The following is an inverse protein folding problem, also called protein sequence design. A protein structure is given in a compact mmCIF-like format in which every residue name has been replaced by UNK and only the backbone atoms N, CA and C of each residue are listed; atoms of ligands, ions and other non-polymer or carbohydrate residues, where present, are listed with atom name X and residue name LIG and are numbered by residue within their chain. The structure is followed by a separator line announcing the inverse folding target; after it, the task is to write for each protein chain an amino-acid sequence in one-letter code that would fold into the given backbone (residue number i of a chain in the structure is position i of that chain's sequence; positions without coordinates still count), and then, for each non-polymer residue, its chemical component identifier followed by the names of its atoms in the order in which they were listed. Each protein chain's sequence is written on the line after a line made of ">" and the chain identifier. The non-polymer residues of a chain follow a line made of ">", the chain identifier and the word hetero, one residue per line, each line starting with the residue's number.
data_IF_200716049159
#
_entry.id   IF_200716049159
#
_cell.length_a   1.000
_cell.length_b   1.000
_cell.length_c   1.000
_cell.angle_alpha   90.00
_cell.angle_beta   90.00
_cell.angle_gamma   90.00
#
_symmetry.space_group_name_H-M   'P 1'
#
loop_
_entity.id
_entity.type
_entity.pdbx_description
1 polymer ?
#
# COMPACT_ATOMS: atom_id res chain seq x y z
N UNK A 1 -22.30 -3.34 47.67
CA UNK A 1 -22.67 -2.76 46.07
C UNK A 1 -21.84 -2.23 45.49
N UNK A 2 -21.40 -0.93 46.32
CA UNK A 2 -20.29 0.62 45.54
C UNK A 2 -19.24 0.22 45.35
N UNK A 3 -18.65 -0.81 45.78
CA UNK A 3 -17.40 -1.46 45.64
C UNK A 3 -17.35 -2.36 44.36
N UNK A 4 -18.15 -2.73 44.00
CA UNK A 4 -18.89 -3.38 42.30
C UNK A 4 -18.76 -2.95 41.13
N UNK A 5 -19.54 -2.19 41.50
CA UNK A 5 -19.63 -0.79 40.55
C UNK A 5 -18.79 0.09 40.03
N UNK A 6 -18.35 0.77 41.31
CA UNK A 6 -17.08 1.82 41.40
C UNK A 6 -16.68 2.15 42.72
N UNK A 7 -15.29 1.31 42.41
CA UNK A 7 -14.09 1.08 43.79
C UNK A 7 -13.35 3.02 43.84
N UNK A 8 -13.67 3.29 44.46
CA UNK A 8 -12.91 4.00 45.06
C UNK A 8 -13.29 5.71 45.27
N UNK A 9 -15.32 5.92 44.59
CA UNK A 9 -16.31 6.71 44.85
C UNK A 9 -16.13 7.30 45.91
N UNK A 10 -16.00 6.40 47.16
CA UNK A 10 -16.39 6.64 48.51
C UNK A 10 -15.77 6.05 48.97
N UNK A 11 -14.00 6.14 49.70
CA UNK A 11 -13.28 5.24 50.19
C UNK A 11 -11.96 4.63 49.47
N UNK A 12 -11.36 3.75 50.39
CA UNK A 12 -10.20 3.30 49.83
C UNK A 12 -10.29 2.15 48.69
N UNK A 13 -9.39 2.18 47.77
CA UNK A 13 -9.63 0.88 46.89
C UNK A 13 -9.54 -0.31 47.43
N UNK A 14 -10.54 -1.30 47.44
CA UNK A 14 -10.17 -2.87 47.27
C UNK A 14 -9.03 -3.04 46.95
N UNK A 15 -7.78 -4.03 47.36
CA UNK A 15 -7.07 -4.25 46.47
C UNK A 15 -6.71 -6.15 47.37
N UNK A 16 -6.32 -6.58 46.24
CA UNK A 16 -5.67 -7.89 46.29
C UNK A 16 -4.77 -7.86 47.00
N UNK A 17 -4.27 -9.36 47.01
CA UNK A 17 -3.45 -9.79 48.33
C UNK A 17 -1.54 -9.27 47.85
N UNK A 18 -1.47 -8.77 46.39
CA UNK A 18 -0.90 -8.26 45.42
C UNK A 18 -0.65 -6.72 45.38
N UNK A 19 -1.67 -6.19 46.85
CA UNK A 19 -1.65 -4.47 46.90
C UNK A 19 -1.57 -3.89 45.22
N UNK A 20 -2.60 -4.96 44.39
CA UNK A 20 -3.27 -4.66 43.09
C UNK A 20 -5.01 -4.30 43.42
N UNK A 21 -4.81 -2.85 43.18
CA UNK A 21 -6.54 -2.59 43.19
C UNK A 21 -7.46 -2.96 42.15
N UNK A 22 -8.87 -3.69 42.70
CA UNK A 22 -9.26 -4.44 41.99
C UNK A 22 -10.18 -3.49 40.95
N UNK A 23 -10.00 -3.95 39.58
CA UNK A 23 -11.10 -3.25 38.47
C UNK A 23 -12.50 -3.15 38.88
N UNK A 24 -13.51 -1.85 38.97
CA UNK A 24 -15.05 -2.13 38.88
C UNK A 24 -15.42 -2.10 37.66
N UNK A 25 -16.38 -2.22 38.17
CA UNK A 25 -17.60 -2.44 36.40
C UNK A 25 -16.98 -1.22 35.45
N UNK A 26 -17.18 -0.10 36.25
CA UNK A 26 -16.80 0.85 35.56
C UNK A 26 -15.55 1.12 35.58
N UNK A 27 -14.61 1.36 36.06
CA UNK A 27 -13.15 0.79 35.62
C UNK A 27 -13.20 -0.10 34.08
N UNK A 28 -13.96 -1.35 33.85
CA UNK A 28 -14.54 -1.85 32.55
C UNK A 28 -14.66 -1.49 31.76
N UNK A 29 -15.57 -0.20 31.43
CA UNK A 29 -16.27 0.51 30.62
C UNK A 29 -15.37 1.46 30.12
N UNK A 30 -14.95 2.36 31.20
CA UNK A 30 -14.28 3.69 31.48
C UNK A 30 -13.01 4.04 30.80
N UNK A 31 -12.09 4.67 30.52
CA UNK A 31 -10.94 5.07 29.97
C UNK A 31 -10.63 4.61 28.96
N UNK A 32 -9.15 4.79 28.83
CA UNK A 32 -8.49 4.40 27.59
C UNK A 32 -8.46 3.05 27.79
N UNK A 33 -7.69 2.13 28.43
CA UNK A 33 -8.45 0.49 28.90
C UNK A 33 -9.48 -0.14 28.58
N UNK A 34 -10.62 1.14 28.75
CA UNK A 34 -11.87 0.39 29.12
C UNK A 34 -12.15 -0.20 27.35
N UNK A 35 -13.71 -1.15 27.69
CA UNK A 35 -14.24 -1.91 26.70
C UNK A 35 -14.36 -1.05 25.44
N UNK A 36 -14.67 0.41 25.79
CA UNK A 36 -15.34 1.30 24.62
C UNK A 36 -14.22 1.38 23.87
N UNK A 37 -13.21 1.91 24.50
CA UNK A 37 -11.70 2.32 23.58
C UNK A 37 -10.80 1.00 22.44
N UNK A 38 -10.68 0.05 23.53
CA UNK A 38 -10.22 -1.24 23.50
C UNK A 38 -11.08 -2.14 22.35
N UNK A 39 -12.36 -2.87 22.52
CA UNK A 39 -12.97 -3.26 21.70
C UNK A 39 -14.01 -2.89 20.78
N UNK A 40 -14.36 -2.06 21.16
CA UNK A 40 -15.37 -1.36 20.83
C UNK A 40 -14.93 -0.56 19.18
N UNK A 41 -14.09 0.62 19.50
CA UNK A 41 -13.48 1.62 18.60
C UNK A 41 -12.28 1.04 17.78
N UNK A 42 -11.29 0.19 18.71
CA UNK A 42 -10.49 -0.95 17.98
C UNK A 42 -10.96 -1.89 18.00
N UNK A 43 -10.29 -2.72 16.87
CA UNK A 43 -10.62 -3.87 16.69
C UNK A 43 -8.75 -4.58 16.40
N UNK A 44 -8.46 -5.76 16.79
CA UNK A 44 -7.75 -6.83 16.19
C UNK A 44 -8.45 -7.13 15.21
N UNK A 45 -7.95 -7.06 13.55
CA UNK A 45 -8.08 -7.52 12.24
C UNK A 45 -7.05 -8.65 11.87
N UNK A 46 -7.81 -9.80 11.31
CA UNK A 46 -7.25 -10.66 10.19
C UNK A 46 -7.23 -10.03 9.02
N UNK A 47 -6.78 -10.79 7.96
CA UNK A 47 -5.85 -10.35 7.04
C UNK A 47 -4.96 -8.99 6.63
N UNK A 48 -4.29 -8.97 8.00
CA UNK A 48 -3.27 -7.67 8.17
C UNK A 48 -1.84 -8.40 8.28
N UNK A 49 -1.25 -7.43 7.90
CA UNK A 49 0.57 -7.57 7.73
C UNK A 49 1.13 -6.36 8.40
N UNK A 50 2.36 -6.25 8.92
CA UNK A 50 3.12 -5.29 9.41
C UNK A 50 4.37 -5.90 8.90
N UNK A 51 5.36 -4.07 8.75
CA UNK A 51 7.03 -4.50 8.31
C UNK A 51 7.41 -3.37 8.00
N UNK A 52 8.87 -3.29 8.13
CA UNK A 52 9.87 -2.06 7.66
C UNK A 52 9.29 -0.96 6.39
N UNK A 53 9.53 -0.17 6.11
CA UNK A 53 9.13 0.64 4.73
C UNK A 53 10.77 0.94 4.31
N UNK A 54 10.92 0.30 2.76
CA UNK A 54 11.79 1.26 2.07
C UNK A 54 11.14 2.07 0.97
N UNK A 55 12.56 2.93 0.14
CA UNK A 55 12.26 3.52 -1.00
C UNK A 55 12.04 2.92 -2.60
N UNK A 56 11.07 2.77 -3.08
CA UNK A 56 10.88 1.98 -4.37
C UNK A 56 10.51 3.10 -5.20
N UNK A 57 11.26 3.83 -6.02
CA UNK A 57 11.64 4.56 -7.02
C UNK A 57 11.20 4.14 -8.41
N UNK A 58 11.15 2.62 -8.63
CA UNK A 58 10.69 2.35 -9.83
C UNK A 58 9.21 2.08 -9.91
N UNK A 59 8.73 1.99 -8.78
CA UNK A 59 6.68 1.93 -8.47
C UNK A 59 6.38 3.21 -9.37
N UNK A 60 5.23 2.65 -9.87
CA UNK A 60 4.21 3.81 -10.11
C UNK A 60 3.56 4.31 -8.77
N UNK A 61 2.53 5.66 -8.79
CA UNK A 61 2.33 6.27 -7.77
C UNK A 61 1.60 5.35 -6.96
N UNK A 62 0.44 5.15 -7.87
CA UNK A 62 -0.61 4.30 -7.43
C UNK A 62 -0.26 2.49 -6.82
N UNK A 63 0.90 2.12 -7.13
CA UNK A 63 1.58 1.01 -6.48
C UNK A 63 2.81 0.83 -5.54
N UNK A 64 2.62 -0.13 -4.65
CA UNK A 64 3.31 -0.53 -3.35
C UNK A 64 4.27 -1.86 -4.15
N UNK A 65 5.22 -2.06 -2.98
CA UNK A 65 6.17 -3.58 -3.60
C UNK A 65 5.55 -3.94 -2.30
N UNK A 66 4.71 -5.45 -2.26
CA UNK A 66 4.78 -6.29 -0.64
C UNK A 66 5.78 -7.47 -1.27
N UNK A 67 6.57 -7.82 0.02
CA UNK A 67 7.68 -8.41 0.09
C UNK A 67 6.74 -10.27 0.20
N UNK A 68 7.32 -11.38 -0.37
CA UNK A 68 7.09 -12.27 -0.74
C UNK A 68 6.25 -13.16 0.55
N UNK A 69 7.01 -13.10 1.54
CA UNK A 69 6.58 -13.94 3.04
C UNK A 69 4.93 -12.76 3.65
N UNK A 70 5.23 -11.69 3.27
CA UNK A 70 3.78 -11.08 3.64
C UNK A 70 2.72 -11.29 2.58
N UNK A 71 2.68 -11.44 1.48
CA UNK A 71 1.74 -11.31 0.49
C UNK A 71 1.42 -13.23 0.29
N UNK A 72 2.17 -13.99 0.61
CA UNK A 72 1.46 -15.28 0.61
C UNK A 72 0.48 -15.75 1.86
N UNK A 73 0.76 -15.09 2.61
CA UNK A 73 0.40 -15.09 4.18
C UNK A 73 -1.38 -14.30 3.60
N UNK A 74 -0.94 -13.06 3.54
CA UNK A 74 -2.34 -12.10 3.23
C UNK A 74 -3.19 -12.92 2.30
N UNK A 75 -2.80 -13.27 1.32
CA UNK A 75 -3.61 -13.98 -0.01
C UNK A 75 -3.60 -15.39 0.42
N UNK A 76 -3.38 -16.14 1.09
CA UNK A 76 -3.19 -17.80 1.40
C UNK A 76 -4.71 -17.88 0.39
N UNK A 77 -5.68 -17.86 1.21
CA UNK A 77 -7.21 -18.62 0.76
C UNK A 77 -6.90 -17.77 -0.71
N UNK A 78 -6.67 -16.88 -1.45
CA UNK A 78 -7.24 -16.90 -2.46
C UNK A 78 -6.76 -17.12 -3.52
N UNK A 79 -4.95 -17.90 -2.98
CA UNK A 79 -4.06 -18.78 -3.94
C UNK A 79 -4.88 -19.99 -4.00
N UNK A 80 -5.54 -20.56 -2.25
CA UNK A 80 -5.71 -22.19 -2.98
C UNK A 80 -6.71 -21.88 -3.56
N UNK A 81 -7.93 -20.85 -3.64
CA UNK A 81 -8.81 -21.14 -4.36
C UNK A 81 -8.16 -21.20 -5.70
N UNK A 82 -7.59 -20.13 -6.31
CA UNK A 82 -7.02 -20.35 -7.79
C UNK A 82 -6.38 -21.59 -8.08
N UNK A 83 -5.44 -21.93 -6.89
CA UNK A 83 -4.84 -23.65 -7.34
C UNK A 83 -5.77 -24.37 -7.10
N UNK A 84 -7.23 -24.33 -7.12
CA UNK A 84 -8.04 -25.50 -7.13
C UNK A 84 -8.82 -25.44 -8.59
N UNK A 85 -9.39 -24.00 -8.90
CA UNK A 85 -10.08 -23.43 -10.11
C UNK A 85 -9.06 -24.07 -10.96
N UNK A 86 -7.42 -23.78 -11.21
CA UNK A 86 -7.10 -24.25 -11.82
C UNK A 86 -6.48 -26.14 -12.30
N UNK A 87 -7.16 -26.83 -11.38
CA UNK A 87 -6.65 -28.15 -10.86
C UNK A 87 -5.63 -28.52 -10.72
N UNK A 88 -4.44 -27.37 -10.72
CA UNK A 88 -3.31 -27.56 -9.64
C UNK A 88 -3.08 -28.87 -8.54
N UNK A 89 -4.48 -28.58 -7.94
CA UNK A 89 -4.54 -29.19 -6.72
C UNK A 89 -6.11 -29.47 -6.48
N UNK A 90 -5.55 -30.82 -6.34
CA UNK A 90 -7.56 -31.52 -6.25
C UNK A 90 -8.06 -30.93 -4.28
N UNK A 91 -7.37 -30.77 -3.99
CA UNK A 91 -8.38 -30.39 -2.43
C UNK A 91 -7.11 -29.73 -1.71
N UNK A 92 -8.27 -28.91 -0.99
CA UNK A 92 -7.76 -27.66 -0.12
C UNK A 92 -5.48 -27.97 0.68
N UNK A 93 -5.95 -29.37 1.16
CA UNK A 93 -4.65 -29.96 2.07
C UNK A 93 -3.70 -30.01 0.91
N UNK A 94 -3.60 -30.39 0.21
CA UNK A 94 -2.77 -30.47 -1.22
C UNK A 94 -2.20 -29.42 -1.41
N UNK A 95 -3.10 -28.42 -1.71
CA UNK A 95 -2.52 -27.06 -2.15
C UNK A 95 -2.19 -25.82 -1.13
N UNK A 96 -2.35 -26.57 -0.12
CA UNK A 96 -1.61 -25.83 1.15
C UNK A 96 -0.64 -26.80 1.28
N UNK A 97 -0.36 -27.85 0.81
CA UNK A 97 1.09 -28.46 0.85
C UNK A 97 2.21 -27.80 -0.21
N UNK A 98 1.83 -27.37 -1.59
CA UNK A 98 2.07 -26.73 -2.44
C UNK A 98 2.70 -25.27 -2.03
N UNK A 99 1.79 -24.65 -1.73
CA UNK A 99 2.07 -23.45 -0.80
C UNK A 99 3.32 -23.72 0.09
N UNK A 100 3.82 -24.13 0.95
CA UNK A 100 4.35 -24.55 1.95
C UNK A 100 5.72 -24.93 1.45
N UNK A 101 5.69 -25.79 0.49
CA UNK A 101 6.84 -26.42 -0.49
C UNK A 101 7.28 -25.04 -1.58
N UNK A 102 6.46 -23.61 -1.44
CA UNK A 102 7.34 -22.48 -2.05
C UNK A 102 7.49 -22.89 -3.72
N UNK A 103 6.69 -23.90 -4.52
CA UNK A 103 6.91 -24.27 -5.71
C UNK A 103 7.06 -23.09 -6.91
N UNK A 104 7.39 -22.71 -7.65
CA UNK A 104 7.18 -21.90 -8.60
C UNK A 104 6.04 -21.12 -8.74
N UNK A 105 5.44 -22.26 -9.35
CA UNK A 105 3.63 -22.05 -9.88
C UNK A 105 2.97 -21.17 -8.67
N UNK A 106 3.64 -21.31 -7.54
CA UNK A 106 2.39 -20.58 -6.18
C UNK A 106 3.04 -19.19 -6.42
N UNK A 107 4.07 -18.80 -7.00
CA UNK A 107 4.50 -17.34 -7.22
C UNK A 107 3.53 -16.27 -8.67
N UNK A 108 3.38 -17.72 -9.56
CA UNK A 108 2.68 -16.90 -10.63
C UNK A 108 1.36 -16.38 -10.32
N UNK A 109 0.32 -17.54 -9.52
CA UNK A 109 -0.51 -17.67 -9.45
C UNK A 109 -0.91 -15.97 -8.15
N UNK A 110 0.25 -15.87 -7.32
CA UNK A 110 -0.23 -15.10 -6.58
C UNK A 110 -0.04 -13.76 -7.15
N UNK A 111 1.01 -13.44 -7.80
CA UNK A 111 1.11 -12.45 -8.72
C UNK A 111 0.00 -12.10 -9.56
N UNK A 112 -1.02 -13.07 -10.17
CA UNK A 112 -2.32 -12.90 -10.89
C UNK A 112 -3.69 -12.57 -9.65
N UNK A 113 -3.38 -13.01 -8.71
CA UNK A 113 -4.20 -12.94 -7.61
C UNK A 113 -3.91 -11.32 -7.26
N UNK A 114 -3.30 -11.26 -7.04
CA UNK A 114 -2.73 -9.83 -6.01
C UNK A 114 -3.02 -8.63 -7.08
N UNK A 115 -3.23 -8.85 -8.67
CA UNK A 115 -3.22 -7.25 -9.72
C UNK A 115 -5.29 -7.53 -9.72
N UNK A 116 -5.93 -8.10 -8.90
CA UNK A 116 -7.25 -7.98 -8.74
C UNK A 116 -7.45 -7.57 -7.69
N UNK A 117 -6.79 -7.33 -6.71
CA UNK A 117 -6.98 -6.90 -5.14
C UNK A 117 -5.82 -5.78 -4.49
N UNK A 118 -6.60 -4.76 -4.65
CA UNK A 118 -6.18 -3.39 -3.71
C UNK A 118 -5.70 -3.86 -2.43
N UNK A 119 -4.39 -3.36 -2.10
CA UNK A 119 -4.25 -2.86 -0.55
C UNK A 119 -4.25 -1.75 -0.26
N UNK A 120 -4.61 -1.48 1.57
CA UNK A 120 -4.58 -0.28 2.31
C UNK A 120 -3.27 -0.06 3.01
N UNK A 121 -2.47 0.75 2.78
CA UNK A 121 -1.10 0.79 3.61
C UNK A 121 -1.43 1.97 4.72
N UNK A 122 -1.14 2.06 6.41
CA UNK A 122 -1.35 2.15 6.82
C UNK A 122 -0.03 2.89 8.04
N UNK A 123 0.32 4.14 8.13
CA UNK A 123 1.25 4.49 9.34
C UNK A 123 0.42 5.11 10.43
N UNK A 124 1.06 4.47 11.47
CA UNK A 124 0.91 5.08 12.79
C UNK A 124 1.54 6.10 13.29
N UNK A 125 1.28 6.96 13.80
CA UNK A 125 -0.13 7.57 14.22
C UNK A 125 -0.88 8.23 13.09
N UNK A 126 -2.21 7.68 12.53
CA UNK A 126 -2.76 8.03 11.92
C UNK A 126 -3.41 9.74 12.16
N UNK A 127 -2.68 10.91 11.84
CA UNK A 127 -2.99 12.20 12.13
C UNK A 127 -4.43 12.61 10.85
N UNK A 128 -4.15 11.88 9.94
CA UNK A 128 -5.68 12.53 8.54
C UNK A 128 -6.08 11.64 8.08
N UNK A 129 -6.41 11.43 6.89
CA UNK A 129 -7.37 10.57 6.43
C UNK A 129 -6.45 10.14 5.23
N UNK A 130 -5.16 11.26 4.95
CA UNK A 130 -3.71 10.32 4.10
C UNK A 130 -3.07 9.76 4.47
N UNK A 131 -3.26 9.53 5.84
CA UNK A 131 -2.88 8.19 6.80
C UNK A 131 -2.53 6.73 6.02
N UNK A 132 -4.03 6.39 5.67
CA UNK A 132 -4.54 5.61 5.37
C UNK A 132 -4.70 5.36 3.63
N UNK A 133 -3.76 4.92 2.53
CA UNK A 133 -4.34 5.24 1.38
C UNK A 133 -4.12 3.32 0.98
N UNK A 134 -4.85 3.60 -0.27
CA UNK A 134 -4.74 2.20 -1.39
C UNK A 134 -3.75 2.03 -2.04
N UNK A 135 -3.34 1.00 -2.46
CA UNK A 135 -2.46 0.85 -3.54
C UNK A 135 -2.40 -0.45 -4.35
N UNK A 136 -2.00 -0.71 -5.93
CA UNK A 136 -2.20 -1.93 -6.31
C UNK A 136 -1.09 -2.63 -5.84
N UNK A 137 -1.16 -3.72 -4.81
CA UNK A 137 0.36 -4.24 -4.87
C UNK A 137 1.34 -4.88 -6.10
N UNK A 138 2.71 -4.91 -5.65
CA UNK A 138 3.58 -5.83 -6.59
C UNK A 138 4.36 -6.51 -5.55
N UNK A 139 4.65 -7.46 -6.27
CA UNK A 139 5.09 -8.74 -5.92
C UNK A 139 6.61 -8.06 -5.82
N UNK A 140 7.80 -8.24 -4.03
CA UNK A 140 9.14 -7.61 -4.36
C UNK A 140 9.90 -8.65 -3.79
N UNK A 141 10.98 -8.28 -4.19
CA UNK A 141 12.19 -9.41 -3.40
C UNK A 141 12.27 -8.69 -1.74
N UNK A 142 13.00 -9.65 -1.27
CA UNK A 142 13.43 -9.17 0.39
C UNK A 142 11.82 -8.93 1.51
N UNK A 143 11.69 -8.19 2.63
CA UNK A 143 11.22 -8.23 4.12
C UNK A 143 10.59 -6.97 4.16
N UNK A 144 11.02 -5.74 3.04
CA UNK A 144 10.17 -4.59 3.78
C UNK A 144 9.61 -4.38 2.40
N UNK A 145 8.60 -3.35 2.98
CA UNK A 145 7.35 -2.71 1.94
C UNK A 145 7.83 -1.85 0.65
N UNK A 146 7.80 -1.74 -0.11
CA UNK A 146 8.33 -0.61 -0.93
C UNK A 146 7.49 0.53 -1.09
N UNK A 147 7.69 1.63 -1.01
CA UNK A 147 6.52 2.75 -0.68
C UNK A 147 7.56 3.77 -2.17
N UNK A 148 6.11 4.41 -2.64
CA UNK A 148 7.05 5.26 -3.38
C UNK A 148 7.32 6.53 -3.04
N UNK A 149 8.36 7.21 -3.26
CA UNK A 149 8.93 8.81 -2.63
C UNK A 149 7.99 9.77 -2.34
N UNK A 150 7.25 9.99 -3.32
CA UNK A 150 6.07 11.25 -3.52
C UNK A 150 5.03 10.94 -2.41
N UNK A 151 4.23 9.55 -2.21
CA UNK A 151 3.45 9.29 -0.82
C UNK A 151 3.87 9.21 0.82
N UNK A 152 4.85 9.77 0.61
CA UNK A 152 5.69 10.20 2.01
C UNK A 152 5.58 11.38 2.57
N UNK A 153 5.06 12.10 2.32
CA UNK A 153 4.42 13.01 2.91
C UNK A 153 2.51 13.12 3.27
N UNK A 154 2.28 12.23 2.58
CA UNK A 154 1.03 11.74 3.06
C UNK A 154 0.93 10.73 4.50
N UNK A 155 2.25 10.25 4.46
CA UNK A 155 2.35 9.07 5.82
C UNK A 155 2.67 9.92 6.94
N UNK A 156 3.45 10.88 6.59
CA UNK A 156 4.21 11.61 7.70
C UNK A 156 5.47 10.51 7.54
N UNK A 157 5.59 10.02 6.80
CA UNK A 157 6.83 9.18 6.98
C UNK A 157 8.34 9.07 6.65
N UNK A 158 8.93 8.61 7.02
CA UNK A 158 10.29 8.68 6.74
C UNK A 158 11.44 7.21 6.61
N UNK A 159 12.48 7.08 6.29
CA UNK A 159 13.35 5.66 6.04
C UNK A 159 13.75 5.35 7.35
N UNK A 160 14.12 5.73 7.89
CA UNK A 160 15.15 5.29 8.95
C UNK A 160 14.73 3.95 10.09
N UNK A 161 13.11 3.31 9.74
CA UNK A 161 13.30 2.50 10.51
C UNK A 161 11.00 2.24 10.88
N UNK A 162 10.96 3.26 10.11
CA UNK A 162 9.15 3.51 9.81
C UNK A 162 8.80 2.03 9.70
N UNK A 163 7.47 1.71 10.23
CA UNK A 163 6.46 0.43 9.59
C UNK A 163 5.29 0.65 9.20
N UNK A 164 4.91 0.14 8.70
CA UNK A 164 3.46 0.49 8.46
C UNK A 164 2.55 -0.82 8.04
N UNK A 165 1.06 -0.83 8.63
CA UNK A 165 0.61 -2.00 8.47
C UNK A 165 -0.35 -1.80 7.02
N UNK A 166 -0.44 -3.35 6.45
CA UNK A 166 -0.99 -3.86 5.47
C UNK A 166 -2.20 -4.51 6.19
N UNK A 167 -3.43 -3.88 5.44
CA UNK A 167 -4.81 -4.47 5.24
C UNK A 167 -5.39 -5.00 3.33
N UNK A 168 -5.92 -6.04 3.79
CA UNK A 168 -6.93 -6.49 2.48
C UNK A 168 -8.23 -6.20 2.59
N UNK A 169 -8.88 -5.38 1.73
CA UNK A 169 -10.42 -5.76 1.70
C UNK A 169 -11.08 -6.50 0.96
N UNK A 170 -11.88 -7.08 1.09
CA UNK A 170 -12.39 -8.48 1.13
C UNK A 170 -13.19 -8.49 0.12
N UNK A 171 -14.23 -7.79 0.64
CA UNK A 171 -15.77 -7.55 0.01
C UNK A 171 -15.33 -6.84 -1.20
N UNK A 172 -16.40 -7.17 -1.82
CA UNK A 172 -16.55 -6.64 -3.66
C UNK A 172 -16.63 -4.88 -3.26
N UNK A 173 -17.09 -4.36 -2.37
CA UNK A 173 -17.82 -3.04 -2.03
C UNK A 173 -16.50 -2.22 -1.31
N UNK A 174 -15.80 -3.20 -0.44
CA UNK A 174 -14.55 -2.59 0.27
C UNK A 174 -13.28 -2.48 -1.18
N UNK A 175 -13.18 -3.31 -2.14
CA UNK A 175 -12.56 -3.04 -2.91
C UNK A 175 -12.73 -1.97 -3.36
N UNK A 176 -13.98 -1.58 -4.28
CA UNK A 176 -14.61 -0.58 -5.09
C UNK A 176 -14.45 0.91 -4.40
N UNK A 177 -14.44 0.88 -3.01
CA UNK A 177 -14.38 1.87 -2.59
C UNK A 177 -12.91 2.24 -2.36
N UNK A 178 -11.97 1.10 -2.04
CA UNK A 178 -10.42 1.44 -2.00
C UNK A 178 -10.09 1.97 -3.19
N UNK A 179 -10.86 1.52 -4.39
CA UNK A 179 -10.41 1.91 -6.00
C UNK A 179 -10.41 3.54 -5.86
N UNK A 180 -11.87 3.38 -5.51
CA UNK A 180 -12.31 4.81 -6.12
C UNK A 180 -12.33 6.07 -5.09
N UNK A 181 -12.54 5.91 -3.85
CA UNK A 181 -11.94 6.84 -3.08
C UNK A 181 -10.43 6.98 -2.76
N UNK A 182 -9.60 5.88 -2.28
CA UNK A 182 -8.93 5.60 -1.10
C UNK A 182 -7.56 5.69 -2.12
N UNK A 183 -7.48 5.19 -3.30
CA UNK A 183 -6.11 5.20 -4.27
C UNK A 183 -5.12 6.71 -4.05
N UNK A 184 -4.07 6.18 -4.28
CA UNK A 184 -2.92 7.31 -3.84
C UNK A 184 -3.05 8.09 -4.77
N UNK A 185 -2.72 7.86 -6.04
CA UNK A 185 -3.55 8.33 -7.20
C UNK A 185 -4.66 9.90 -7.49
N UNK A 186 -5.08 9.35 -6.53
CA UNK A 186 -6.31 10.62 -7.07
C UNK A 186 -6.31 11.34 -5.71
N UNK A 187 -5.80 10.62 -4.64
CA UNK A 187 -5.44 11.49 -3.43
C UNK A 187 -4.15 12.37 -3.32
N UNK A 188 -3.77 13.29 -4.08
CA UNK A 188 -2.86 14.46 -4.36
C UNK A 188 -3.27 15.17 -3.53
N UNK A 189 -3.68 15.99 -2.95
CA UNK A 189 -4.33 17.11 -2.67
C UNK A 189 -4.45 16.95 -1.30
N UNK A 190 -3.89 18.08 -0.51
CA UNK A 190 -3.99 18.31 1.29
C UNK A 190 -5.72 18.09 1.20
N UNK A 191 -6.55 17.70 1.67
CA UNK A 191 -8.01 18.20 2.56
C UNK A 191 -7.94 19.29 3.31
N UNK A 192 -7.39 19.61 3.85
CA UNK A 192 -7.13 20.81 4.92
C UNK A 192 -7.47 22.30 3.93
N UNK A 193 -6.47 22.42 3.50
CA UNK A 193 -5.71 23.26 2.72
C UNK A 193 -5.80 23.63 0.99
N UNK A 194 -6.07 22.42 0.65
CA UNK A 194 -5.96 21.91 -1.45
C UNK A 194 -5.09 22.07 -1.59
N UNK A 195 -3.93 22.34 -0.94
CA UNK A 195 -2.46 22.17 -1.28
C UNK A 195 -1.61 20.68 -2.23
N UNK A 196 -0.76 20.91 -2.86
CA UNK A 196 -0.52 19.24 -3.50
C UNK A 196 0.39 18.39 -2.47
N UNK A 197 0.13 17.60 -2.11
CA UNK A 197 1.01 16.82 -1.35
C UNK A 197 2.11 16.31 -2.00
N UNK A 198 1.90 15.00 -3.06
CA UNK A 198 2.86 14.64 -3.61
C UNK A 198 3.87 15.34 -4.53
N UNK A 199 4.04 16.43 -3.89
CA UNK A 199 5.31 17.19 -4.89
C UNK A 199 6.75 16.66 -4.52
N UNK A 200 7.47 16.45 -5.72
CA UNK A 200 9.00 16.27 -5.84
C UNK A 200 9.60 16.94 -4.52
N UNK A 201 10.71 16.55 -3.51
CA UNK A 201 11.47 16.25 -2.35
C UNK A 201 12.47 16.62 -2.19
N UNK A 202 13.63 17.20 -1.64
CA UNK A 202 14.63 16.74 -1.58
C UNK A 202 15.84 16.31 -2.84
N UNK A 203 15.95 15.41 -3.41
CA UNK A 203 16.96 14.79 -4.42
C UNK A 203 16.23 14.71 -5.02
N UNK A 204 14.97 15.04 -5.60
CA UNK A 204 14.27 15.20 -6.64
C UNK A 204 14.26 16.85 -7.47
N UNK A 205 14.16 17.56 -6.21
CA UNK A 205 14.02 19.34 -6.20
C UNK A 205 15.53 19.32 -6.64
N UNK A 206 16.76 18.85 -5.82
CA UNK A 206 17.82 19.08 -6.87
C UNK A 206 18.26 18.85 -8.30
N UNK A 207 17.68 17.48 -8.11
CA UNK A 207 18.00 17.01 -9.61
C UNK A 207 17.73 17.84 -10.56
N UNK A 208 15.93 18.28 -10.20
CA UNK A 208 15.14 19.19 -11.55
C UNK A 208 16.35 20.91 -11.51
N UNK A 209 16.39 21.66 -10.14
CA UNK A 209 17.37 22.68 -9.96
C UNK A 209 18.92 22.42 -11.27
N UNK A 210 19.45 21.44 -10.84
CA UNK A 210 20.40 21.31 -11.45
C UNK A 210 20.28 20.99 -13.01
N UNK A 211 19.20 20.65 -13.60
CA UNK A 211 18.81 20.61 -15.07
C UNK A 211 18.63 21.61 -15.39
N UNK A 212 17.95 22.32 -14.83
CA UNK A 212 17.58 23.84 -14.73
C UNK A 212 18.12 24.82 -14.89
N UNK A 213 19.83 25.15 -13.82
CA UNK A 213 20.45 26.24 -13.49
C UNK A 213 21.44 26.33 -13.93
N UNK A 214 21.45 25.93 -15.44
CA UNK A 214 22.91 26.06 -15.78
C UNK A 214 23.27 26.19 -17.48
N UNK A 215 22.62 25.95 -18.20
CA UNK A 215 22.23 25.84 -19.66
C UNK A 215 21.41 26.88 -20.79
N UNK A 216 22.18 28.32 -20.68
CA UNK A 216 21.78 28.97 -22.50
C UNK A 216 22.02 28.21 -23.17
N UNK A 217 22.72 26.71 -23.58
CA UNK A 217 22.57 26.23 -24.54
C UNK A 217 21.47 25.26 -24.40
N UNK A 218 20.76 24.80 -23.36
CA UNK A 218 19.89 23.48 -23.38
C UNK A 218 18.53 23.96 -24.27
N UNK A 219 19.14 23.22 -25.80
CA UNK A 219 17.80 22.92 -26.09
C UNK A 219 16.73 22.99 -26.01
N UNK A 220 15.53 23.96 -25.69
CA UNK A 220 13.82 24.15 -25.42
C UNK A 220 13.31 22.95 -25.39
N UNK A 221 14.12 21.66 -25.63
CA UNK A 221 13.15 19.90 -25.78
C UNK A 221 12.94 19.63 -24.66
N UNK A 222 14.21 20.10 -23.98
CA UNK A 222 14.12 19.62 -22.34
C UNK A 222 13.13 20.15 -21.30
N UNK A 223 12.96 21.00 -21.23
CA UNK A 223 12.25 21.78 -20.70
C UNK A 223 10.80 21.28 -21.09
N UNK A 224 10.40 21.52 -22.43
CA UNK A 224 8.83 20.77 -23.05
C UNK A 224 8.55 19.22 -22.23
N UNK A 225 10.16 18.55 -21.98
CA UNK A 225 9.84 17.39 -21.82
C UNK A 225 9.12 17.27 -20.35
N UNK A 226 9.63 18.21 -19.23
CA UNK A 226 9.10 17.93 -18.01
C UNK A 226 8.06 18.72 -17.51
N UNK A 227 7.56 19.65 -18.39
CA UNK A 227 6.31 20.12 -17.96
C UNK A 227 5.18 19.04 -19.48
N UNK A 228 5.42 18.37 -19.91
CA UNK A 228 4.64 17.24 -21.04
C UNK A 228 4.67 16.30 -19.81
N UNK A 229 5.66 15.86 -19.08
CA UNK A 229 5.55 14.87 -18.49
C UNK A 229 4.13 15.09 -16.91
N UNK A 230 3.99 16.11 -16.88
CA UNK A 230 2.49 16.85 -16.32
C UNK A 230 1.64 16.99 -17.07
N UNK A 231 1.33 16.50 -17.77
CA UNK A 231 -0.01 17.07 -18.89
C UNK A 231 -1.14 15.72 -18.31
N UNK A 232 -1.92 16.60 -17.77
CA UNK A 232 -3.20 15.95 -17.43
C UNK A 232 -3.92 15.64 -17.86
N UNK A 233 -4.08 15.71 -18.98
CA UNK A 233 -4.25 14.88 -20.56
C UNK A 233 -4.13 13.81 -20.46
N UNK A 234 -3.06 13.52 -20.24
CA UNK A 234 -1.99 11.90 -20.50
C UNK A 234 -1.89 11.21 -19.34
N UNK A 235 -2.50 11.85 -18.39
CA UNK A 235 -2.85 10.97 -17.11
C UNK A 235 -4.11 10.23 -16.98
N UNK A 236 -5.32 10.93 -17.75
CA UNK A 236 -6.35 10.81 -18.08
C UNK A 236 -6.80 10.01 -18.82
N UNK A 237 -5.25 9.64 -20.31
CA UNK A 237 -6.11 8.74 -21.14
C UNK A 237 -5.47 7.46 -20.61
N UNK A 238 -4.73 6.65 -19.80
CA UNK A 238 -4.90 5.40 -18.95
C UNK A 238 -6.30 4.88 -18.66
N UNK A 239 -7.09 4.90 -19.68
CA UNK A 239 -8.51 4.45 -19.52
C UNK A 239 -8.11 2.70 -19.67
N UNK A 240 -8.47 1.86 -18.42
CA UNK A 240 -8.96 0.85 -18.84
C UNK A 240 -9.88 0.16 -20.01
N UNK A 241 -8.60 -0.25 -20.93
CA UNK A 241 -9.27 -1.36 -21.69
C UNK A 241 -11.05 -2.20 -21.35
N UNK A 242 -11.78 -1.26 -22.15
CA UNK A 242 -13.61 -2.27 -21.88
C UNK A 242 -13.01 -3.40 -22.68
N UNK A 243 -13.03 -4.60 -21.40
CA UNK A 243 -12.91 -5.77 -21.40
C UNK A 243 -14.71 -6.79 -22.46
N UNK A 244 -14.33 -6.29 -23.78
CA UNK A 244 -15.82 -6.89 -24.09
C UNK A 244 -15.22 -8.20 -24.48
N UNK A 245 -15.96 -9.06 -23.86
CA UNK A 245 -16.42 -10.86 -24.09
C UNK A 245 -16.38 -10.88 -25.39
N UNK A 246 -15.72 -11.55 -25.92
CA UNK A 246 -15.95 -12.44 -27.46
C UNK A 246 -14.83 -13.34 -27.43
N UNK A 247 -15.75 -14.54 -27.65
CA UNK A 247 -14.84 -15.84 -28.19
C UNK A 247 -14.03 -15.97 -28.96
N UNK A 248 -13.15 -16.80 -29.02
CA UNK A 248 -12.34 -17.55 -30.09
C UNK A 248 -11.08 -16.20 -30.67
N UNK A 249 -10.04 -17.06 -31.09
CA UNK A 249 -8.72 -16.54 -31.84
C UNK A 249 -7.44 -15.97 -31.31
N UNK A 250 -6.59 -16.23 -31.23
CA UNK A 250 -4.92 -16.10 -31.11
C UNK A 250 -4.42 -14.87 -31.88
N UNK A 251 -4.17 -13.99 -31.13
CA UNK A 251 -3.28 -12.84 -32.30
C UNK A 251 -1.80 -12.35 -31.09
N UNK A 252 -0.70 -12.47 -31.43
CA UNK A 252 0.18 -12.11 -30.49
C UNK A 252 0.95 -10.91 -29.60
N UNK A 253 1.47 -10.46 -28.41
CA UNK A 253 1.93 -9.56 -27.82
C UNK A 253 2.79 -8.90 -28.43
N UNK A 254 2.96 -8.03 -28.98
CA UNK A 254 3.82 -7.11 -29.70
C UNK A 254 4.45 -6.33 -28.50
N UNK A 255 5.80 -6.44 -28.35
CA UNK A 255 6.87 -6.30 -27.41
C UNK A 255 6.91 -4.35 -27.72
N UNK A 256 6.28 -3.71 -26.77
CA UNK A 256 6.12 -2.42 -27.05
C UNK A 256 7.69 -1.67 -26.49
N UNK A 257 8.46 -1.53 -27.41
CA UNK A 257 9.77 -1.19 -27.49
C UNK A 257 10.53 -0.26 -25.80
N UNK A 258 10.98 -0.90 -25.19
CA UNK A 258 11.73 -0.52 -23.90
C UNK A 258 12.84 -0.10 -24.41
N UNK A 259 13.60 -0.70 -25.55
CA UNK A 259 14.48 -0.16 -26.33
C UNK A 259 14.28 1.69 -27.11
N UNK A 260 13.11 1.51 -27.08
CA UNK A 260 13.24 2.98 -27.55
C UNK A 260 13.60 4.19 -26.97
N UNK A 261 12.77 3.92 -25.68
CA UNK A 261 13.21 4.86 -25.08
C UNK A 261 14.91 4.98 -24.10
N UNK A 262 15.26 3.38 -24.06
CA UNK A 262 16.65 3.71 -23.77
C UNK A 262 17.81 4.05 -25.08
N UNK A 263 17.55 3.89 -26.47
CA UNK A 263 18.05 4.04 -27.82
C UNK A 263 18.25 6.05 -27.54
N UNK A 264 17.09 6.54 -27.31
CA UNK A 264 17.14 7.94 -27.31
C UNK A 264 17.57 8.54 -25.68
N UNK A 265 17.80 8.01 -25.09
CA UNK A 265 18.97 8.58 -23.69
C UNK A 265 19.97 8.06 -24.00
N UNK A 266 20.58 7.01 -25.08
CA UNK A 266 22.24 7.31 -25.74
C UNK A 266 22.81 8.34 -25.91
N UNK A 267 22.13 9.16 -27.32
CA UNK A 267 22.51 10.09 -27.81
C UNK A 267 22.79 11.02 -27.17
N UNK A 268 22.28 11.08 -25.98
CA UNK A 268 22.33 12.62 -24.85
C UNK A 268 23.20 12.18 -24.05
N UNK A 269 24.41 11.32 -24.19
CA UNK A 269 25.70 11.55 -23.59
C UNK A 269 26.84 11.70 -24.48
N UNK A 270 27.21 13.33 -23.95
CA UNK A 270 28.31 13.33 -24.36
C UNK A 270 29.75 12.12 -24.14
N UNK A 271 30.69 11.34 -24.88
CA UNK A 271 30.88 11.07 -24.92
C UNK A 271 32.64 11.98 -24.06
N UNK A 272 32.77 11.98 -22.97
CA UNK A 272 33.71 12.41 -22.42
C UNK A 272 34.97 11.76 -21.56
#
# INVERSE_FOLDING_TARGET
>A
MDTLFGIGIHGQPMKDGHNKAYKSFLDIIEGKEGRFYETLLGKCVDYSGCSVIVTGPSLSLHQCGLPREIAIELFQTFVIRSLIRQHIASNIGVAKSKIREKKPIVWEILREVMRGHPVLLNRAPTLHRLGIQAFQPVLVEGRAICLHPLVRKGFNADFDGDQMAVHVPLSFEAQAEARLLMFSHINLLSPAIGDPISVPTQDMLIGLYVLTSGNRRAQPSCIVAIVELWNPEQIASDKPEEVRMTSSQHVPYALGDTRAIMARMKVAIPRG
#
